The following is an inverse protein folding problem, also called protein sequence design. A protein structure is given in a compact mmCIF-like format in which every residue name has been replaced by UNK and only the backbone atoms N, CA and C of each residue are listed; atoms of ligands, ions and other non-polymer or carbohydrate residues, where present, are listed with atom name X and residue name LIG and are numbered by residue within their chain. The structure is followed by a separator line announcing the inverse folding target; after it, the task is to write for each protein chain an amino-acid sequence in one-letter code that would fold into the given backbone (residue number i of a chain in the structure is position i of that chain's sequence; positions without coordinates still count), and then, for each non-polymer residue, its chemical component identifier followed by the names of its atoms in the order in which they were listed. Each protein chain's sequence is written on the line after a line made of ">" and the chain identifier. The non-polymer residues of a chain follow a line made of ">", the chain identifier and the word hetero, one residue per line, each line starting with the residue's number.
data_IF_058416050020
#
_entry.id   IF_058416050020
#
_cell.length_a   1.000
_cell.length_b   1.000
_cell.length_c   1.000
_cell.angle_alpha   90.00
_cell.angle_beta   90.00
_cell.angle_gamma   90.00
#
_symmetry.space_group_name_H-M   'P 1'
#
loop_
_entity.id
_entity.type
_entity.pdbx_description
1 polymer ?
#
# COMPACT_ATOMS: atom_id res chain seq x y z
N UNK A 1 -16.06 3.07 -64.72
CA UNK A 1 -15.12 3.71 -63.74
C UNK A 1 -15.03 4.77 -63.36
N UNK A 2 -16.24 5.62 -62.86
CA UNK A 2 -17.26 6.89 -62.25
C UNK A 2 -17.55 6.19 -61.28
N UNK A 3 -17.94 5.12 -61.11
CA UNK A 3 -18.35 4.21 -59.84
C UNK A 3 -17.09 3.85 -58.89
N UNK A 4 -16.28 3.61 -59.35
CA UNK A 4 -14.80 3.11 -58.87
C UNK A 4 -14.03 4.16 -58.04
N UNK A 5 -13.53 5.38 -59.25
CA UNK A 5 -13.39 6.82 -58.95
C UNK A 5 -14.23 7.23 -56.92
N UNK A 6 -15.75 7.41 -57.23
CA UNK A 6 -16.20 7.80 -56.23
C UNK A 6 -15.90 7.22 -54.93
N UNK A 7 -15.70 5.99 -54.88
CA UNK A 7 -15.82 4.85 -54.15
C UNK A 7 -14.14 5.11 -53.20
N UNK A 8 -13.09 5.30 -54.07
CA UNK A 8 -12.05 5.07 -53.80
C UNK A 8 -11.61 6.97 -53.34
N UNK A 9 -12.55 7.98 -53.70
CA UNK A 9 -12.16 9.06 -52.83
C UNK A 9 -13.11 8.94 -51.64
N UNK A 10 -14.19 8.41 -51.27
CA UNK A 10 -14.91 8.39 -50.21
C UNK A 10 -14.00 7.68 -49.11
N UNK A 11 -13.58 6.39 -49.13
CA UNK A 11 -12.65 5.78 -48.67
C UNK A 11 -11.01 6.37 -48.09
N UNK A 12 -10.61 7.29 -48.74
CA UNK A 12 -9.88 8.38 -48.62
C UNK A 12 -10.02 9.43 -47.73
N UNK A 13 -11.31 9.97 -47.74
CA UNK A 13 -11.74 11.10 -47.13
C UNK A 13 -12.28 10.39 -45.69
N UNK A 14 -12.04 9.46 -45.81
CA UNK A 14 -12.55 8.36 -44.21
C UNK A 14 -11.38 8.20 -43.54
N UNK A 15 -10.15 7.82 -44.53
CA UNK A 15 -8.67 7.67 -43.63
C UNK A 15 -8.16 8.87 -43.31
N UNK A 16 -8.12 10.45 -44.16
CA UNK A 16 -7.74 11.50 -43.45
C UNK A 16 -8.67 11.75 -42.45
N UNK A 17 -10.00 12.21 -42.97
CA UNK A 17 -11.00 12.46 -41.33
C UNK A 17 -10.53 11.62 -40.13
N UNK A 18 -10.23 10.47 -40.08
CA UNK A 18 -9.84 9.21 -38.87
C UNK A 18 -8.71 9.97 -38.20
N UNK A 19 -7.85 10.10 -39.26
CA UNK A 19 -6.11 10.49 -38.87
C UNK A 19 -6.15 12.11 -38.16
N UNK A 20 -7.19 13.00 -38.88
CA UNK A 20 -7.11 14.17 -38.14
C UNK A 20 -8.21 14.27 -36.83
N UNK A 21 -8.80 13.37 -36.75
CA UNK A 21 -9.53 13.09 -35.48
C UNK A 21 -8.31 12.47 -34.25
N UNK A 22 -7.41 11.01 -34.87
CA UNK A 22 -6.46 10.78 -33.66
C UNK A 22 -5.27 11.89 -33.33
N UNK A 23 -5.39 12.87 -34.22
CA UNK A 23 -4.28 14.17 -34.47
C UNK A 23 -4.79 15.17 -33.40
N UNK A 24 -6.38 15.02 -33.16
CA UNK A 24 -7.30 16.00 -32.69
C UNK A 24 -6.77 17.70 -33.71
N UNK A 25 -6.74 17.47 -34.64
CA UNK A 25 -6.39 18.45 -35.81
C UNK A 25 -7.55 19.82 -35.35
N UNK A 26 -7.69 20.75 -36.15
CA UNK A 26 -8.21 21.90 -36.04
C UNK A 26 -9.74 21.14 -36.98
N UNK A 27 -10.66 21.54 -36.34
CA UNK A 27 -12.17 21.01 -37.78
C UNK A 27 -11.66 21.68 -38.41
N UNK A 28 -12.33 20.91 -39.73
CA UNK A 28 -12.26 20.67 -41.35
C UNK A 28 -12.99 21.99 -41.52
N UNK A 29 -12.22 23.18 -42.03
CA UNK A 29 -12.42 24.16 -42.95
C UNK A 29 -13.19 24.16 -44.16
N UNK A 30 -14.41 24.38 -44.16
CA UNK A 30 -15.11 24.70 -45.35
C UNK A 30 -16.00 25.95 -45.13
N UNK A 31 -15.99 27.16 -45.29
CA UNK A 31 -16.43 28.51 -45.22
C UNK A 31 -16.72 28.71 -43.96
N UNK A 32 -15.63 29.26 -44.01
CA UNK A 32 -15.70 30.86 -42.22
C UNK A 32 -17.02 29.99 -40.84
N UNK A 33 -17.03 29.19 -41.00
CA UNK A 33 -18.38 28.41 -39.73
C UNK A 33 -17.54 27.26 -39.29
N UNK A 34 -17.43 26.92 -38.27
CA UNK A 34 -17.02 25.62 -37.58
C UNK A 34 -18.11 25.08 -37.75
N UNK A 35 -18.80 24.23 -38.71
CA UNK A 35 -19.80 23.46 -38.73
C UNK A 35 -19.84 22.09 -37.99
N UNK A 36 -19.07 21.35 -38.04
CA UNK A 36 -18.68 19.91 -37.24
C UNK A 36 -17.13 19.67 -36.46
N UNK A 37 -17.15 18.58 -35.66
CA UNK A 37 -16.36 18.16 -35.41
C UNK A 37 -15.74 17.19 -36.00
N UNK A 38 -14.48 16.89 -36.12
CA UNK A 38 -13.51 15.35 -36.82
C UNK A 38 -14.39 14.31 -36.63
N UNK A 39 -15.09 14.13 -35.59
CA UNK A 39 -15.64 12.77 -34.29
C UNK A 39 -16.86 12.41 -36.06
N UNK A 40 -18.30 13.88 -36.16
CA UNK A 40 -19.03 13.83 -36.72
C UNK A 40 -18.23 13.56 -38.03
N UNK A 41 -17.53 13.85 -39.06
CA UNK A 41 -17.05 13.67 -40.09
C UNK A 41 -16.94 12.48 -40.45
N UNK A 42 -16.01 11.44 -39.53
CA UNK A 42 -15.31 9.78 -39.40
C UNK A 42 -16.78 8.68 -39.25
N UNK A 43 -17.60 9.69 -38.60
CA UNK A 43 -18.71 9.31 -38.38
C UNK A 43 -20.03 8.65 -39.86
N UNK A 44 -19.58 9.82 -40.26
CA UNK A 44 -20.82 10.44 -41.69
C UNK A 44 -19.70 9.43 -42.85
N UNK A 45 -18.71 9.42 -42.80
CA UNK A 45 -17.59 9.02 -43.82
C UNK A 45 -17.62 7.56 -43.39
N UNK A 46 -17.98 7.16 -42.74
CA UNK A 46 -17.83 5.44 -42.38
C UNK A 46 -19.37 4.96 -42.88
N UNK A 47 -20.35 5.48 -42.69
CA UNK A 47 -22.26 5.08 -42.96
C UNK A 47 -21.70 5.47 -44.77
N UNK A 48 -21.19 6.57 -45.27
CA UNK A 48 -21.11 6.52 -46.46
C UNK A 48 -20.40 5.54 -47.46
N UNK A 49 -19.41 4.51 -46.30
CA UNK A 49 -18.43 4.16 -46.67
C UNK A 49 -19.00 2.58 -46.96
N UNK A 50 -20.16 2.45 -45.61
CA UNK A 50 -20.64 0.97 -45.83
C UNK A 50 -21.90 0.77 -46.48
N UNK A 51 -22.43 1.67 -46.62
CA UNK A 51 -23.46 1.97 -48.09
C UNK A 51 -23.12 1.66 -49.43
N UNK A 52 -21.79 2.43 -49.89
CA UNK A 52 -21.16 2.23 -51.38
C UNK A 52 -20.39 1.12 -51.14
N UNK A 53 -19.55 0.63 -50.46
CA UNK A 53 -18.83 -0.85 -50.91
C UNK A 53 -19.41 -2.21 -50.57
N UNK A 54 -18.97 -2.95 -51.23
CA UNK A 54 -19.34 -4.57 -50.99
C UNK A 54 -18.35 -5.51 -50.27
N UNK A 55 -18.68 -6.68 -49.50
CA UNK A 55 -18.41 -7.73 -48.53
C UNK A 55 -16.67 -7.04 -48.09
N UNK A 56 -15.99 -7.29 -49.15
CA UNK A 56 -14.05 -6.86 -48.39
C UNK A 56 -14.54 -5.63 -47.85
N UNK A 57 -14.49 -4.81 -48.36
CA UNK A 57 -14.40 -2.88 -48.08
C UNK A 57 -15.36 -2.26 -46.63
N UNK A 58 -16.33 -3.54 -46.81
CA UNK A 58 -17.01 -3.28 -45.40
C UNK A 58 -16.84 -3.92 -44.17
N UNK A 59 -15.71 -4.84 -44.36
CA UNK A 59 -15.05 -5.64 -43.01
C UNK A 59 -13.99 -4.16 -42.60
N UNK A 60 -13.35 -3.53 -43.91
CA UNK A 60 -12.35 -2.39 -43.70
C UNK A 60 -12.62 -1.55 -42.94
N UNK A 61 -14.02 -1.03 -43.16
CA UNK A 61 -14.47 -0.14 -42.79
C UNK A 61 -15.26 -0.18 -41.15
N UNK A 62 -15.74 -1.19 -41.04
CA UNK A 62 -15.62 -2.02 -39.99
C UNK A 62 -14.87 -1.92 -38.62
N UNK A 63 -14.03 -2.04 -38.94
CA UNK A 63 -12.71 -2.06 -38.20
C UNK A 63 -12.15 -0.56 -38.09
N UNK A 64 -12.03 -0.20 -38.96
CA UNK A 64 -12.09 1.48 -38.91
C UNK A 64 -13.01 2.46 -37.46
N UNK A 65 -14.45 1.63 -37.87
CA UNK A 65 -15.20 2.20 -37.17
C UNK A 65 -15.06 1.65 -35.94
N UNK A 66 -14.76 0.30 -35.34
CA UNK A 66 -13.97 0.20 -34.10
C UNK A 66 -12.89 1.29 -33.45
N UNK A 67 -12.09 1.05 -34.80
CA UNK A 67 -11.07 1.89 -33.35
C UNK A 67 -11.29 3.48 -33.21
N UNK A 68 -12.12 3.85 -34.53
CA UNK A 68 -12.71 4.92 -34.32
C UNK A 68 -13.59 5.01 -32.77
N UNK A 69 -14.29 4.41 -32.55
CA UNK A 69 -15.07 4.40 -31.42
C UNK A 69 -14.42 4.05 -29.88
N UNK A 70 -13.20 3.27 -30.07
CA UNK A 70 -12.72 3.30 -28.74
C UNK A 70 -12.26 4.58 -28.41
N UNK A 71 -11.33 5.13 -29.68
CA UNK A 71 -10.58 6.43 -29.44
C UNK A 71 -11.38 7.38 -29.38
N UNK A 72 -12.99 7.20 -29.65
CA UNK A 72 -13.77 8.25 -29.41
C UNK A 72 -14.05 8.18 -27.66
N UNK A 73 -14.38 6.89 -27.18
CA UNK A 73 -14.98 7.04 -25.89
C UNK A 73 -13.38 7.21 -25.09
N UNK A 74 -12.33 6.55 -25.09
CA UNK A 74 -11.21 7.02 -24.84
C UNK A 74 -10.88 8.76 -24.73
N UNK A 75 -11.44 9.83 -25.30
CA UNK A 75 -11.87 10.97 -25.67
C UNK A 75 -12.69 11.55 -24.71
N UNK A 76 -14.12 10.78 -24.32
CA UNK A 76 -14.82 11.22 -23.47
C UNK A 76 -14.78 10.61 -22.60
N UNK A 77 -13.51 9.49 -21.90
CA UNK A 77 -13.26 9.58 -20.09
C UNK A 77 -12.32 10.69 -20.30
N UNK A 78 -12.52 11.56 -19.06
CA UNK A 78 -11.45 12.17 -18.84
C UNK A 78 -10.39 11.92 -18.89
N UNK A 79 -8.90 11.73 -19.67
CA UNK A 79 -7.95 11.58 -19.51
C UNK A 79 -7.47 12.27 -18.25
N UNK A 80 -6.85 11.55 -17.28
CA UNK A 80 -6.05 11.82 -16.31
C UNK A 80 -4.51 12.64 -16.99
N UNK A 81 -5.05 13.65 -17.38
CA UNK A 81 -3.18 14.35 -18.02
C UNK A 81 -2.69 14.27 -16.30
N UNK A 82 -1.59 13.98 -16.72
CA UNK A 82 -0.59 14.48 -15.79
C UNK A 82 -0.59 15.75 -16.36
N UNK A 83 -0.85 16.66 -15.19
CA UNK A 83 -1.73 18.19 -15.41
C UNK A 83 -0.16 18.59 -15.97
N UNK A 84 -0.22 19.74 -16.86
CA UNK A 84 0.90 21.05 -17.32
C UNK A 84 1.86 20.92 -16.44
N UNK A 85 3.04 20.19 -16.71
CA UNK A 85 4.40 20.37 -15.59
C UNK A 85 3.95 21.76 -15.80
N UNK A 86 4.13 22.52 -14.57
CA UNK A 86 3.86 23.63 -14.20
C UNK A 86 5.22 24.41 -14.89
N UNK A 87 5.29 25.22 -15.28
CA UNK A 87 6.45 25.86 -16.60
C UNK A 87 7.71 26.48 -15.05
N UNK A 88 8.27 25.47 -14.45
CA UNK A 88 9.49 25.85 -13.16
C UNK A 88 10.27 26.99 -13.26
N UNK A 89 9.86 27.78 -14.46
CA UNK A 89 10.72 29.31 -14.51
C UNK A 89 10.06 30.11 -14.16
N UNK A 90 8.73 30.08 -13.81
CA UNK A 90 8.27 31.42 -13.72
C UNK A 90 7.21 31.96 -12.42
N UNK A 91 7.07 30.97 -11.58
CA UNK A 91 6.45 30.95 -10.41
C UNK A 91 7.29 32.20 -9.30
N UNK A 92 6.26 33.06 -8.68
CA UNK A 92 6.92 34.11 -7.75
C UNK A 92 7.19 33.48 -6.41
N UNK A 93 8.29 33.80 -5.92
CA UNK A 93 9.19 33.20 -5.21
C UNK A 93 8.24 33.95 -3.59
N UNK A 94 6.77 33.61 -3.11
CA UNK A 94 5.96 34.17 -2.69
C UNK A 94 5.26 33.16 -1.66
N UNK A 95 5.17 33.17 -0.55
CA UNK A 95 4.06 31.57 -0.17
C UNK A 95 2.87 31.13 -0.55
N UNK A 96 2.37 32.25 -1.09
CA UNK A 96 1.03 32.40 -2.20
C UNK A 96 0.90 31.35 -2.93
N UNK A 97 2.00 31.76 -4.05
CA UNK A 97 2.52 31.56 -5.44
C UNK A 97 2.80 29.84 -4.76
N UNK A 98 3.73 29.62 -4.46
CA UNK A 98 4.62 28.56 -4.02
C UNK A 98 3.40 27.32 -3.17
N UNK A 99 2.38 27.62 -2.39
CA UNK A 99 1.78 26.96 -1.47
C UNK A 99 0.33 26.14 -2.98
N UNK A 100 0.49 27.49 -3.49
CA UNK A 100 -0.41 27.45 -4.44
C UNK A 100 -0.24 25.63 -5.60
N UNK A 101 0.82 26.20 -6.06
CA UNK A 101 1.72 25.36 -7.17
C UNK A 101 2.20 24.06 -6.23
N UNK A 102 2.59 24.12 -5.41
CA UNK A 102 3.18 23.10 -4.40
C UNK A 102 1.34 21.70 -4.58
N UNK A 103 0.48 22.65 -4.00
CA UNK A 103 -1.03 21.78 -3.94
C UNK A 103 -1.12 21.66 -5.37
N UNK A 104 -1.39 22.17 -6.84
CA UNK A 104 -1.31 21.24 -8.16
C UNK A 104 -0.09 19.84 -8.42
N UNK A 105 0.72 19.73 -7.76
CA UNK A 105 1.30 19.16 -7.86
C UNK A 105 1.02 17.87 -6.68
N UNK A 106 0.35 18.08 -5.72
CA UNK A 106 0.53 17.26 -4.77
C UNK A 106 -0.68 16.23 -5.33
N UNK A 107 -1.96 16.88 -5.88
CA UNK A 107 -3.18 16.43 -6.74
C UNK A 107 -2.84 16.13 -8.10
N UNK A 108 -1.89 16.72 -8.92
CA UNK A 108 -1.73 16.56 -10.23
C UNK A 108 -0.56 16.17 -10.24
N UNK A 109 0.70 16.22 -10.66
CA UNK A 109 1.75 15.79 -11.28
C UNK A 109 2.85 14.76 -10.32
N UNK A 110 2.57 14.94 -9.10
CA UNK A 110 3.00 14.85 -7.73
C UNK A 110 2.28 13.22 -7.95
N UNK A 111 0.98 13.19 -7.88
CA UNK A 111 -0.50 12.53 -7.86
C UNK A 111 -0.01 11.86 -5.97
N UNK A 112 0.45 12.63 -5.20
CA UNK A 112 0.88 12.52 -3.66
C UNK A 112 -0.82 12.21 -3.32
N UNK A 113 -1.98 12.73 -3.22
CA UNK A 113 -3.09 12.24 -3.09
C UNK A 113 -3.63 11.20 -3.14
N UNK A 114 -3.02 10.30 -4.45
CA UNK A 114 -3.60 8.82 -4.52
C UNK A 114 -3.36 8.28 -3.39
N UNK A 115 -2.30 8.47 -2.35
CA UNK A 115 -1.94 7.57 -1.63
C UNK A 115 -1.81 8.08 -0.12
N UNK A 116 -2.16 9.42 -0.37
CA UNK A 116 -1.86 10.97 1.23
C UNK A 116 -3.10 11.51 1.13
N UNK A 117 -3.88 11.83 2.73
CA UNK A 117 -4.65 12.79 2.12
C UNK A 117 -4.40 13.63 3.14
N UNK A 118 -5.13 14.80 2.90
CA UNK A 118 -5.63 15.92 4.33
C UNK A 118 -6.51 16.26 3.69
N UNK A 119 -6.79 16.64 5.47
CA UNK A 119 -8.66 16.60 5.96
C UNK A 119 -9.10 15.33 6.68
N UNK A 120 -10.08 16.30 7.32
CA UNK A 120 -10.88 15.08 7.89
C UNK A 120 -11.26 13.79 7.11
N UNK A 121 -10.22 12.43 6.79
CA UNK A 121 -10.99 11.14 6.31
C UNK A 121 -11.46 10.52 7.21
N UNK A 122 -12.37 9.65 6.43
CA UNK A 122 -13.07 8.65 7.71
C UNK A 122 -12.46 7.42 7.48
N UNK A 123 -11.65 7.36 7.07
CA UNK A 123 -10.98 6.14 6.73
C UNK A 123 -9.39 6.04 6.68
N UNK A 124 -8.82 5.33 7.17
CA UNK A 124 -7.68 4.93 7.90
C UNK A 124 -7.38 4.63 6.16
N UNK A 125 -5.81 6.02 5.77
CA UNK A 125 -5.35 6.09 4.61
C UNK A 125 -4.06 5.34 4.57
N UNK A 126 -4.11 4.57 2.91
CA UNK A 126 -3.01 3.82 2.39
C UNK A 126 -1.58 4.20 3.20
N UNK A 127 -1.39 5.51 3.30
CA UNK A 127 0.12 6.20 3.73
C UNK A 127 -0.38 7.37 5.03
N UNK A 128 0.42 7.56 5.47
CA UNK A 128 0.21 8.47 6.40
C UNK A 128 -0.64 9.71 6.31
N UNK A 129 -1.42 10.35 7.57
CA UNK A 129 -2.05 11.28 7.04
C UNK A 129 -1.04 13.26 6.98
N UNK A 130 -1.73 13.57 5.98
CA UNK A 130 -0.80 15.21 6.21
C UNK A 130 -1.13 16.05 6.54
N UNK A 131 -2.92 16.13 6.99
CA UNK A 131 -3.39 16.73 7.41
C UNK A 131 -2.56 18.20 8.53
N UNK A 132 -2.19 17.60 9.25
CA UNK A 132 -0.92 18.31 10.56
C UNK A 132 0.35 18.13 10.05
N UNK A 133 0.97 17.94 8.90
CA UNK A 133 2.13 17.79 8.43
C UNK A 133 3.08 18.99 8.83
N UNK A 134 2.69 20.21 8.52
CA UNK A 134 3.32 21.43 8.79
C UNK A 134 3.34 21.43 10.73
N UNK A 135 3.02 21.11 10.81
CA UNK A 135 2.69 21.01 12.47
C UNK A 135 3.51 20.10 13.41
N UNK A 136 3.46 18.54 12.74
CA UNK A 136 3.93 17.66 13.68
C UNK A 136 4.79 17.48 12.58
N UNK A 137 5.69 17.90 11.69
CA UNK A 137 6.84 17.07 11.17
C UNK A 137 8.19 17.12 11.57
N UNK A 138 8.14 18.27 12.51
CA UNK A 138 9.52 18.15 13.07
C UNK A 138 9.42 17.62 14.33
N UNK A 139 8.23 17.34 14.89
CA UNK A 139 7.86 16.61 16.13
C UNK A 139 8.53 14.99 16.02
N UNK A 140 8.29 14.51 14.79
CA UNK A 140 8.56 13.21 14.23
C UNK A 140 9.71 12.47 14.35
N UNK A 141 10.85 13.28 14.38
CA UNK A 141 12.36 13.44 14.68
C UNK A 141 12.70 14.07 15.64
N UNK A 142 13.34 14.06 16.30
CA UNK A 142 14.28 14.25 17.85
C UNK A 142 15.32 15.56 17.14
N UNK A 143 15.52 16.93 17.29
CA UNK A 143 16.30 17.38 17.15
C UNK A 143 15.87 18.19 15.76
N UNK A 144 15.15 17.75 14.73
CA UNK A 144 15.10 17.92 13.33
C UNK A 144 13.95 18.95 13.13
N UNK A 145 13.91 20.20 12.13
CA UNK A 145 13.08 20.83 11.42
C UNK A 145 11.95 20.88 11.05
N UNK A 146 10.86 20.88 11.22
CA UNK A 146 9.46 20.47 9.77
C UNK A 146 10.12 20.45 8.32
N UNK A 147 10.63 22.11 8.64
CA UNK A 147 11.07 21.85 6.98
C UNK A 147 12.56 20.16 6.37
N UNK A 148 13.24 20.41 6.97
CA UNK A 148 14.80 19.94 7.49
C UNK A 148 14.15 17.80 7.35
N UNK A 149 12.70 17.85 8.05
CA UNK A 149 12.21 16.94 7.87
C UNK A 149 11.60 16.02 6.53
N UNK A 150 10.86 17.53 5.88
CA UNK A 150 10.01 17.14 4.79
C UNK A 150 11.18 17.07 3.52
N UNK A 151 11.95 17.50 3.95
CA UNK A 151 13.35 17.43 2.32
C UNK A 151 13.88 16.40 2.19
N UNK A 152 14.05 15.87 3.70
CA UNK A 152 14.70 14.60 3.64
C UNK A 152 13.44 13.17 3.45
N UNK A 153 12.52 13.44 3.94
CA UNK A 153 11.17 12.18 3.38
C UNK A 153 11.35 12.14 2.09
N UNK A 154 11.07 13.50 1.31
CA UNK A 154 10.75 13.89 0.19
C UNK A 154 11.91 12.91 -0.87
N UNK A 155 13.54 13.09 -0.58
CA UNK A 155 14.09 12.56 -1.08
C UNK A 155 14.85 11.49 -0.80
N UNK A 156 14.60 10.98 0.72
CA UNK A 156 15.02 9.23 1.06
C UNK A 156 13.96 9.07 2.02
N UNK A 157 12.93 8.68 1.47
CA UNK A 157 11.58 8.22 2.02
C UNK A 157 11.70 7.16 3.03
N UNK A 158 12.77 6.45 2.69
CA UNK A 158 13.56 5.01 3.49
C UNK A 158 13.78 5.74 4.79
N UNK A 159 14.86 6.79 4.64
CA UNK A 159 15.33 7.33 5.94
C UNK A 159 14.52 7.09 7.02
N UNK A 160 13.10 7.35 6.80
CA UNK A 160 11.90 7.60 8.09
C UNK A 160 10.62 6.75 7.97
N UNK A 161 10.65 5.83 8.73
CA UNK A 161 9.40 5.23 8.25
C UNK A 161 8.61 5.24 9.29
N UNK A 162 7.42 5.95 9.46
CA UNK A 162 6.65 6.29 10.27
C UNK A 162 5.51 4.82 10.34
N UNK A 163 5.61 4.97 11.91
CA UNK A 163 5.18 3.73 12.72
C UNK A 163 3.70 3.11 12.38
N UNK A 164 3.57 2.07 11.26
CA UNK A 164 2.01 1.74 10.92
C UNK A 164 2.23 1.72 9.41
N UNK A 165 2.91 2.46 8.80
CA UNK A 165 3.29 2.20 7.30
C UNK A 165 4.42 1.80 7.02
N UNK A 166 4.41 0.91 5.39
CA UNK A 166 5.04 0.57 4.81
C UNK A 166 6.06 1.31 4.33
N UNK A 167 7.14 0.68 3.43
CA UNK A 167 8.25 1.52 2.93
C UNK A 167 7.42 1.77 1.19
N UNK A 168 6.50 2.48 1.03
CA UNK A 168 6.29 2.54 -0.10
C UNK A 168 5.69 4.16 -0.92
N UNK A 169 6.45 5.18 -0.16
CA UNK A 169 6.45 6.10 -1.12
C UNK A 169 8.15 5.91 -1.49
N UNK A 170 8.01 6.49 -3.11
CA UNK A 170 8.91 6.80 -4.10
C UNK A 170 9.75 7.98 -3.81
N UNK A 171 10.88 8.06 -3.92
CA UNK A 171 12.08 9.57 -3.82
C UNK A 171 10.90 9.97 -4.74
N UNK A 172 11.05 11.56 -4.50
CA UNK A 172 10.10 12.34 -5.61
C UNK A 172 10.79 12.46 -6.79
N UNK A 173 12.03 12.69 -6.52
CA UNK A 173 13.05 13.56 -7.74
C UNK A 173 13.20 11.73 -8.80
N UNK A 174 12.49 10.52 -8.93
CA UNK A 174 13.26 9.70 -9.13
C UNK A 174 11.37 8.72 -10.06
N UNK A 175 11.41 8.69 -10.78
CA UNK A 175 10.45 8.33 -11.69
C UNK A 175 9.67 7.04 -10.91
N UNK A 176 8.28 7.15 -10.89
CA UNK A 176 7.49 7.65 -11.91
C UNK A 176 7.13 9.17 -11.46
N UNK A 177 7.74 9.84 -10.45
CA UNK A 177 7.55 10.83 -10.10
C UNK A 177 7.91 12.28 -10.38
N UNK A 178 9.65 12.04 -10.66
CA UNK A 178 10.21 12.75 -11.08
C UNK A 178 10.42 14.28 -11.58
N UNK A 179 10.18 14.70 -10.19
CA UNK A 179 9.98 16.07 -9.63
C UNK A 179 11.52 16.45 -9.63
N UNK A 180 11.27 17.79 -10.56
CA UNK A 180 12.16 18.93 -10.04
C UNK A 180 12.69 19.48 -8.77
N UNK A 181 13.72 20.12 -8.43
CA UNK A 181 14.04 20.48 -7.34
C UNK A 181 12.97 21.98 -6.71
N UNK A 182 12.51 22.94 -7.51
CA UNK A 182 11.89 23.59 -7.76
C UNK A 182 10.61 23.36 -7.41
N UNK A 183 9.65 21.73 -7.96
CA UNK A 183 8.69 21.32 -7.72
C UNK A 183 8.95 21.00 -6.14
N UNK A 184 9.62 20.30 -6.11
CA UNK A 184 10.06 19.34 -4.49
C UNK A 184 10.00 20.76 -3.91
N UNK A 185 10.38 21.86 -3.61
CA UNK A 185 10.63 23.43 -2.88
C UNK A 185 8.72 23.70 -2.88
N UNK A 186 8.11 23.81 -4.25
CA UNK A 186 7.03 24.55 -3.68
C UNK A 186 5.60 23.27 -3.03
N UNK A 187 6.15 21.94 -3.41
CA UNK A 187 5.28 20.76 -2.61
C UNK A 187 5.75 21.07 -1.20
N UNK A 188 6.76 21.06 -0.90
CA UNK A 188 6.98 21.27 0.54
C UNK A 188 6.57 22.35 0.90
N UNK A 189 6.62 23.89 0.64
CA UNK A 189 5.55 24.58 1.22
C UNK A 189 4.41 24.89 1.10
N UNK A 190 3.98 24.08 0.51
CA UNK A 190 2.19 23.29 0.48
C UNK A 190 2.15 22.45 1.72
N UNK A 191 3.40 21.78 1.63
CA UNK A 191 2.97 20.53 3.22
C UNK A 191 3.33 21.40 3.95
N UNK A 192 4.37 22.33 4.78
CA UNK A 192 4.30 23.70 5.70
C UNK A 192 3.33 24.02 5.88
N UNK A 193 1.96 24.74 4.89
CA UNK A 193 0.86 25.26 4.84
C UNK A 193 -0.07 24.66 5.28
N UNK A 194 -0.06 22.79 6.00
CA UNK A 194 -1.27 22.19 6.72
C UNK A 194 -0.88 22.42 8.41
N UNK A 195 -0.90 23.65 8.49
CA UNK A 195 -0.79 24.16 10.22
C UNK A 195 0.76 24.59 10.31
N UNK A 196 1.63 25.02 9.46
CA UNK A 196 2.82 25.67 9.42
C UNK A 196 2.87 27.08 8.64
N UNK A 197 3.97 27.86 9.00
CA UNK A 197 4.52 28.75 7.69
C UNK A 197 5.65 28.09 6.72
N UNK A 198 5.01 28.21 5.53
CA UNK A 198 6.03 27.79 4.17
C UNK A 198 7.49 28.67 4.54
N UNK A 199 8.47 27.94 4.44
CA UNK A 199 9.50 28.38 4.20
C UNK A 199 10.19 28.28 2.66
N UNK A 200 10.79 29.59 2.09
CA UNK A 200 10.74 29.28 0.42
C UNK A 200 12.11 29.49 0.39
N UNK A 201 13.08 29.26 1.50
CA UNK A 201 14.86 29.00 1.11
C UNK A 201 14.91 27.86 0.31
N UNK A 202 15.75 28.88 -0.74
CA UNK A 202 16.42 27.26 -2.12
C UNK A 202 16.53 26.02 -1.36
N UNK A 203 16.47 24.66 -1.46
CA UNK A 203 16.61 23.63 -1.54
C UNK A 203 17.99 23.26 -1.83
N UNK A 204 19.36 22.89 -1.25
CA UNK A 204 20.28 22.41 -2.01
C UNK A 204 19.98 20.86 -1.27
N UNK A 205 20.03 19.91 -2.64
CA UNK A 205 19.22 18.28 -2.53
C UNK A 205 20.43 18.00 -1.57
N UNK A 206 20.03 16.89 -0.57
CA UNK A 206 21.05 16.29 0.40
C UNK A 206 21.73 15.25 -0.46
N UNK A 207 21.29 14.68 -1.68
CA UNK A 207 21.89 13.73 -2.44
C UNK A 207 22.26 14.52 -4.02
N UNK A 208 23.32 14.12 -4.14
CA UNK A 208 23.74 14.27 -5.58
C UNK A 208 22.78 13.19 -6.44
N UNK A 209 22.16 14.18 -7.12
CA UNK A 209 20.55 13.45 -8.21
C UNK A 209 21.23 13.23 -9.19
N UNK A 210 22.28 13.60 -9.68
CA UNK A 210 23.03 12.86 -11.00
C UNK A 210 24.06 12.07 -10.76
N UNK A 211 24.68 12.12 -9.60
CA UNK A 211 26.03 10.69 -9.47
C UNK A 211 24.21 9.28 -8.87
N UNK A 212 23.59 9.71 -7.77
CA UNK A 212 22.38 9.00 -7.74
C UNK A 212 21.54 8.26 -8.65
N UNK A 213 20.97 8.91 -9.53
CA UNK A 213 20.97 7.99 -10.68
C UNK A 213 21.71 7.20 -11.31
N UNK A 214 22.68 7.53 -10.77
CA UNK A 214 24.28 6.21 -11.33
C UNK A 214 24.27 5.07 -10.37
N UNK A 215 23.31 5.15 -9.22
CA UNK A 215 24.24 4.19 -8.45
C UNK A 215 22.46 3.08 -8.88
N UNK A 216 23.81 2.20 -9.40
CA UNK A 216 22.83 0.26 -9.90
C UNK A 216 22.36 0.02 -8.58
N UNK A 217 20.79 0.02 -8.77
CA UNK A 217 20.32 -0.72 -7.76
C UNK A 217 21.10 -2.24 -7.65
N UNK A 218 21.56 -2.36 -5.87
CA UNK A 218 22.19 -3.92 -6.24
C UNK A 218 21.66 -5.01 -6.68
N UNK A 219 21.99 -5.67 -7.77
CA UNK A 219 21.02 -6.66 -8.02
C UNK A 219 21.51 -7.60 -7.62
N UNK A 220 21.04 -8.25 -7.48
CA UNK A 220 20.47 -9.77 -6.40
C UNK A 220 21.25 -11.06 -7.36
N UNK A 221 22.53 -11.73 -7.01
CA UNK A 221 23.52 -12.56 -7.77
C UNK A 221 22.92 -14.09 -7.88
N UNK A 222 21.31 -14.31 -8.18
CA UNK A 222 20.42 -15.01 -8.18
C UNK A 222 19.99 -15.50 -9.52
N UNK A 223 19.68 -16.50 -9.76
CA UNK A 223 18.95 -17.11 -10.61
C UNK A 223 16.99 -16.74 -10.40
N UNK A 224 16.50 -15.76 -11.30
CA UNK A 224 15.44 -15.43 -10.82
C UNK A 224 14.19 -16.74 -11.32
N UNK A 225 14.91 -17.38 -12.86
CA UNK A 225 13.87 -18.53 -12.83
C UNK A 225 13.93 -19.57 -12.33
N UNK A 226 15.17 -19.98 -11.57
CA UNK A 226 15.74 -21.10 -10.35
C UNK A 226 14.78 -20.51 -9.25
N UNK A 227 14.59 -19.23 -8.67
CA UNK A 227 13.84 -18.71 -7.52
C UNK A 227 12.10 -18.72 -8.05
N UNK A 228 11.95 -19.18 -8.95
CA UNK A 228 10.52 -19.06 -9.56
C UNK A 228 9.98 -20.37 -9.27
N UNK A 229 10.91 -21.62 -9.45
CA UNK A 229 10.63 -22.83 -8.79
C UNK A 229 10.63 -23.02 -7.47
N UNK A 230 11.54 -22.43 -6.84
CA UNK A 230 11.88 -22.39 -5.11
C UNK A 230 10.14 -21.80 -4.41
N UNK A 231 9.94 -20.97 -5.20
CA UNK A 231 8.49 -20.16 -5.03
C UNK A 231 7.23 -20.85 -5.15
N UNK A 232 7.17 -21.64 -6.55
CA UNK A 232 5.70 -22.38 -6.27
C UNK A 232 6.13 -23.92 -6.32
N UNK A 233 7.68 -24.76 -6.57
CA UNK A 233 7.49 -25.96 -6.24
C UNK A 233 8.20 -26.56 -4.73
N UNK A 234 8.95 -25.62 -4.24
CA UNK A 234 9.99 -26.22 -3.36
C UNK A 234 9.37 -25.47 -1.77
N UNK A 235 9.58 -24.51 -1.74
CA UNK A 235 8.46 -23.91 -0.79
C UNK A 235 7.07 -23.40 -0.81
N UNK A 236 6.55 -23.76 -1.33
CA UNK A 236 5.13 -23.95 -1.81
C UNK A 236 4.67 -22.02 -1.20
N UNK A 237 5.27 -21.36 -1.66
CA UNK A 237 5.41 -19.39 -0.92
C UNK A 237 3.88 -19.54 -1.87
N UNK A 238 3.43 -19.86 -2.75
CA UNK A 238 2.26 -19.97 -4.14
C UNK A 238 0.87 -20.29 -3.09
N UNK A 239 0.89 -21.18 -2.01
CA UNK A 239 0.13 -21.02 -1.43
C UNK A 239 -0.64 -20.57 0.01
N UNK A 240 0.17 -19.27 -0.08
CA UNK A 240 -0.45 -18.63 0.64
C UNK A 240 -0.40 -16.84 -0.15
N UNK A 241 1.05 -17.03 -0.98
CA UNK A 241 0.97 -15.27 -1.38
C UNK A 241 0.68 -15.77 -2.95
N UNK A 242 -0.51 -14.46 -3.32
CA UNK A 242 -0.51 -14.34 -4.99
C UNK A 242 0.81 -13.57 -6.09
N UNK A 243 1.05 -13.91 -6.85
CA UNK A 243 1.84 -13.26 -7.62
C UNK A 243 1.46 -13.49 -9.16
N UNK A 244 0.67 -12.40 -9.89
CA UNK A 244 0.01 -11.83 -11.07
C UNK A 244 -1.31 -12.46 -10.85
N UNK A 245 -1.99 -12.26 -11.82
CA UNK A 245 -3.34 -12.59 -11.96
C UNK A 245 -3.96 -14.43 -11.80
N UNK A 246 -3.01 -14.59 -11.13
CA UNK A 246 -3.47 -16.10 -10.57
C UNK A 246 -4.85 -16.04 -10.24
N UNK A 247 -6.05 -16.89 -10.32
CA UNK A 247 -7.15 -16.92 -9.72
C UNK A 247 -7.36 -17.62 -8.59
N UNK A 248 -6.59 -17.09 -7.39
CA UNK A 248 -6.24 -17.59 -6.14
C UNK A 248 -7.14 -16.97 -4.93
N UNK A 249 -8.10 -17.29 -4.22
CA UNK A 249 -9.01 -16.42 -3.14
C UNK A 249 -7.55 -16.96 -2.43
N UNK A 250 -6.62 -16.82 -2.03
CA UNK A 250 -5.94 -17.22 -0.80
C UNK A 250 -5.58 -15.45 0.06
N UNK A 251 -5.96 -15.41 1.05
CA UNK A 251 -6.03 -14.43 1.81
C UNK A 251 -5.58 -14.73 2.93
N UNK A 252 -4.14 -15.20 2.63
CA UNK A 252 -3.52 -15.87 3.68
C UNK A 252 -2.35 -14.97 4.04
N UNK A 253 -1.21 -14.64 2.80
CA UNK A 253 -0.68 -13.91 2.49
C UNK A 253 -0.68 -12.36 1.70
N UNK A 254 -0.10 -11.24 2.45
CA UNK A 254 0.02 -10.96 0.99
C UNK A 254 0.94 -10.71 -0.46
N UNK A 255 -0.55 -9.92 -1.14
CA UNK A 255 0.01 -9.94 -3.08
C UNK A 255 1.31 -9.11 -3.22
N UNK A 256 2.29 -10.61 -3.60
CA UNK A 256 3.52 -10.35 -4.15
C UNK A 256 3.86 -9.91 -5.51
N UNK A 257 2.81 -9.32 -6.21
CA UNK A 257 3.12 -9.11 -7.56
C UNK A 257 4.33 -7.83 -7.76
N UNK A 258 3.93 -7.27 -7.13
CA UNK A 258 4.68 -5.70 -7.14
C UNK A 258 6.14 -5.88 -6.26
N UNK A 259 6.38 -6.96 -5.50
CA UNK A 259 6.97 -6.55 -3.92
C UNK A 259 8.34 -6.63 -4.47
N UNK A 260 9.15 -6.45 -5.72
CA UNK A 260 10.33 -6.26 -6.02
C UNK A 260 10.29 -4.78 -6.68
N UNK A 261 9.69 -3.99 -6.64
CA UNK A 261 9.61 -2.28 -7.03
C UNK A 261 8.94 -2.12 -5.82
N UNK A 262 8.28 -2.45 -4.96
CA UNK A 262 7.70 -1.81 -3.55
C UNK A 262 8.17 -2.04 -2.70
N UNK A 263 9.37 -2.96 -2.49
CA UNK A 263 10.49 -3.29 -0.89
C UNK A 263 11.76 -3.37 -1.57
N UNK A 264 12.41 -3.23 -0.69
CA UNK A 264 14.25 -3.24 -1.04
C UNK A 264 14.26 -4.71 -0.76
N UNK A 265 15.45 -5.04 -1.13
CA UNK A 265 15.88 -6.54 -1.03
C UNK A 265 16.17 -6.81 0.74
N UNK A 266 16.58 -6.35 0.95
CA UNK A 266 16.94 -6.17 2.43
C UNK A 266 15.56 -6.59 3.17
N UNK A 267 14.49 -5.87 3.06
CA UNK A 267 13.55 -6.05 3.22
C UNK A 267 12.64 -7.24 3.11
N UNK A 268 13.19 -7.84 2.07
CA UNK A 268 12.33 -8.81 1.57
C UNK A 268 13.42 -10.47 2.00
N UNK A 269 14.75 -10.20 2.63
CA UNK A 269 15.44 -10.64 3.17
C UNK A 269 15.41 -11.48 4.05
N UNK A 270 15.34 -10.15 4.92
CA UNK A 270 14.81 -10.07 6.53
C UNK A 270 13.34 -10.78 6.73
N UNK A 271 12.25 -10.58 5.96
CA UNK A 271 10.57 -10.78 5.84
C UNK A 271 10.81 -12.63 5.88
N UNK A 272 11.45 -13.05 5.01
CA UNK A 272 11.95 -14.57 4.31
C UNK A 272 12.67 -15.42 6.28
N UNK A 273 13.56 -14.85 6.43
CA UNK A 273 14.46 -15.70 7.21
C UNK A 273 13.92 -15.50 9.10
N UNK A 274 13.28 -14.04 8.81
CA UNK A 274 12.77 -13.61 10.29
C UNK A 274 11.20 -13.24 10.04
N UNK A 275 10.12 -13.86 10.00
CA UNK A 275 8.54 -13.54 9.60
C UNK A 275 8.36 -12.41 10.51
N UNK A 276 8.35 -12.41 11.84
CA UNK A 276 7.97 -12.01 12.81
C UNK A 276 8.74 -10.87 13.38
N UNK A 277 10.06 -10.41 12.58
CA UNK A 277 10.86 -9.01 12.71
C UNK A 277 9.74 -8.35 12.47
N UNK A 278 9.09 -7.95 11.17
CA UNK A 278 7.65 -7.26 10.51
C UNK A 278 6.99 -7.81 9.88
N UNK A 279 5.63 -7.75 10.63
CA UNK A 279 4.61 -8.51 10.48
C UNK A 279 3.36 -7.28 9.89
N UNK A 280 2.98 -7.42 8.83
CA UNK A 280 2.23 -6.82 7.62
C UNK A 280 0.66 -6.47 8.54
N UNK A 281 0.62 -5.75 8.66
CA UNK A 281 -0.83 -5.96 9.36
C UNK A 281 -1.85 -6.59 8.41
N UNK A 282 -2.87 -6.73 9.52
CA UNK A 282 -3.67 -7.58 8.84
C UNK A 282 -3.42 -9.27 7.91
N UNK A 283 -1.84 -9.41 8.55
CA UNK A 283 -1.68 -10.49 8.12
C UNK A 283 -1.06 -11.46 9.44
N UNK A 284 -1.39 -11.12 10.32
CA UNK A 284 -0.64 -11.78 11.57
C UNK A 284 -1.74 -12.21 12.67
N UNK A 285 -1.78 -13.36 13.13
CA UNK A 285 -2.51 -14.17 14.42
C UNK A 285 -1.99 -13.49 15.56
N UNK A 286 -3.06 -13.00 16.15
CA UNK A 286 -2.96 -12.43 17.26
C UNK A 286 -4.21 -13.15 18.48
N UNK A 287 -3.20 -13.62 19.61
CA UNK A 287 -3.78 -14.29 20.48
C UNK A 287 -3.67 -13.56 21.62
N UNK A 288 -4.71 -13.22 22.48
CA UNK A 288 -5.06 -12.65 23.70
C UNK A 288 -5.57 -14.00 24.79
N UNK A 289 -5.15 -13.35 25.59
CA UNK A 289 -6.15 -14.31 26.85
C UNK A 289 -6.58 -13.39 27.99
N UNK A 290 -7.92 -13.41 28.04
CA UNK A 290 -8.57 -12.41 28.44
C UNK A 290 -8.63 -12.57 29.82
N UNK A 291 -9.04 -11.72 31.20
CA UNK A 291 -9.14 -11.71 32.30
C UNK A 291 -10.10 -12.74 33.09
N UNK A 292 -10.88 -13.29 31.78
CA UNK A 292 -12.12 -14.17 32.66
C UNK A 292 -11.89 -15.52 32.05
N UNK A 293 -10.25 -15.76 31.67
CA UNK A 293 -9.84 -17.13 31.24
C UNK A 293 -10.13 -17.78 29.89
N UNK A 294 -10.71 -16.75 29.22
CA UNK A 294 -11.15 -17.10 27.25
C UNK A 294 -10.23 -16.14 26.76
N UNK A 295 -9.84 -17.36 26.07
CA UNK A 295 -8.25 -17.40 24.93
C UNK A 295 -9.07 -17.06 23.22
N UNK A 296 -8.46 -15.76 22.84
CA UNK A 296 -9.70 -15.46 21.83
C UNK A 296 -8.49 -15.25 20.74
N UNK A 297 -8.15 -15.92 19.51
CA UNK A 297 -7.36 -16.32 18.65
C UNK A 297 -7.87 -15.52 17.39
N UNK A 298 -7.31 -15.02 16.47
CA UNK A 298 -7.71 -14.27 15.22
C UNK A 298 -6.84 -13.16 14.81
N UNK A 299 -7.27 -12.83 13.63
CA UNK A 299 -6.97 -11.89 12.97
C UNK A 299 -6.64 -10.04 13.50
N UNK A 300 -6.14 -9.68 13.84
CA UNK A 300 -5.87 -8.04 14.65
C UNK A 300 -5.77 -7.14 13.01
N UNK A 301 -7.52 -6.62 13.17
CA UNK A 301 -7.85 -6.08 11.88
C UNK A 301 -7.03 -4.49 11.95
N UNK A 302 -7.59 -3.78 12.98
CA UNK A 302 -6.83 -2.55 13.57
C UNK A 302 -7.21 -2.09 15.11
N UNK A 303 -6.56 -1.62 15.35
CA UNK A 303 -6.06 -0.88 16.96
C UNK A 303 -6.99 0.38 16.81
N UNK A 304 -7.52 0.86 17.77
CA UNK A 304 -8.36 1.95 18.04
C UNK A 304 -8.48 2.42 19.74
N UNK A 305 -7.46 3.19 19.48
CA UNK A 305 -6.63 3.65 20.92
C UNK A 305 -6.44 2.69 22.19
N UNK A 306 -7.24 2.49 23.34
CA UNK A 306 -6.98 1.29 24.11
C UNK A 306 -8.00 0.28 23.56
N UNK A 307 -8.58 -0.16 22.48
CA UNK A 307 -9.30 -1.14 22.56
C UNK A 307 -8.46 -2.03 20.68
N UNK A 308 -8.55 -3.33 20.87
CA UNK A 308 -8.03 -3.98 19.91
C UNK A 308 -9.43 -4.93 19.49
N UNK A 309 -9.36 -4.51 17.85
CA UNK A 309 -10.48 -5.14 17.05
C UNK A 309 -10.04 -6.81 15.95
N UNK A 310 -10.58 -7.65 16.55
CA UNK A 310 -10.03 -9.19 15.98
C UNK A 310 -10.79 -9.60 15.56
N UNK A 311 -10.54 -9.70 14.11
CA UNK A 311 -11.75 -11.19 13.54
C UNK A 311 -10.96 -12.66 13.92
N UNK A 312 -12.99 -13.19 14.49
CA UNK A 312 -11.93 -14.20 15.57
C UNK A 312 -11.52 -15.50 14.15
N UNK A 313 -10.87 -16.24 14.73
CA UNK A 313 -11.04 -17.67 13.47
C UNK A 313 -12.10 -18.27 13.73
N UNK A 314 -12.83 -19.03 12.55
CA UNK A 314 -13.96 -20.09 13.09
C UNK A 314 -13.42 -20.87 13.42
N UNK A 315 -13.63 -21.42 14.36
CA UNK A 315 -13.12 -22.95 14.63
C UNK A 315 -14.42 -23.80 14.09
N UNK A 316 -14.60 -24.09 12.84
CA UNK A 316 -15.76 -25.32 13.16
C UNK A 316 -15.23 -26.35 13.08
N UNK A 317 -15.55 -26.16 14.39
CA UNK A 317 -15.62 -27.88 15.43
C UNK A 317 -16.57 -28.92 14.22
N UNK A 318 -14.78 -29.94 13.96
CA UNK A 318 -15.18 -30.98 13.45
C UNK A 318 -16.95 -31.41 13.59
N UNK A 319 -17.46 -31.70 13.28
CA UNK A 319 -18.39 -32.75 13.36
C UNK A 319 -18.21 -33.87 13.27
N UNK A 320 -17.68 -34.52 14.56
CA UNK A 320 -17.64 -35.64 14.67
C UNK A 320 -18.52 -37.09 14.19
N UNK A 321 -17.53 -37.25 12.94
CA UNK A 321 -18.81 -38.50 12.00
C UNK A 321 -18.93 -39.50 13.06
N UNK A 322 -20.04 -39.35 13.89
CA UNK A 322 -20.50 -40.76 14.63
C UNK A 322 -21.18 -41.50 14.10
N UNK A 323 -21.25 -42.50 13.15
CA UNK A 323 -22.12 -43.33 12.59
C UNK A 323 -23.04 -44.27 13.59
N UNK A 324 -23.71 -43.54 14.19
CA UNK A 324 -24.25 -44.56 15.48
C UNK A 324 -25.56 -45.03 15.18
N UNK A 325 -26.82 -45.50 14.84
CA UNK A 325 -27.84 -45.93 14.51
C UNK A 325 -28.56 -46.02 15.90
N UNK A 326 -29.30 -45.27 16.04
CA UNK A 326 -30.92 -45.46 17.05
C UNK A 326 -31.47 -45.09 18.10
N UNK A 327 -32.98 -45.06 17.72
CA UNK A 327 -33.82 -44.31 18.57
C UNK A 327 -33.82 -43.24 19.75
N UNK A 328 -35.07 -43.15 19.84
CA UNK A 328 -36.03 -41.70 19.56
C UNK A 328 -35.74 -40.92 21.28
N UNK A 329 -36.41 -39.72 21.41
CA UNK A 329 -36.66 -38.70 21.78
C UNK A 329 -35.60 -37.88 23.04
N UNK A 330 -35.51 -36.34 23.16
CA UNK A 330 -36.31 -35.34 23.58
C UNK A 330 -36.03 -34.12 23.05
N UNK A 331 -37.37 -33.53 22.81
CA UNK A 331 -37.41 -31.91 22.73
C UNK A 331 -36.81 -31.33 23.83
N UNK A 332 -35.86 -30.95 23.99
CA UNK A 332 -35.72 -29.70 24.97
C UNK A 332 -35.66 -28.51 23.42
N UNK A 333 -36.54 -27.49 23.76
CA UNK A 333 -36.64 -25.87 22.73
C UNK A 333 -35.37 -25.49 23.52
N UNK A 334 -34.30 -25.15 22.71
CA UNK A 334 -32.82 -23.80 23.07
C UNK A 334 -33.70 -23.05 22.23
N UNK A 335 -33.96 -21.36 22.35
CA UNK A 335 -34.28 -20.13 21.83
C UNK A 335 -33.47 -20.57 20.37
N UNK A 336 -33.85 -20.45 19.67
CA UNK A 336 -33.62 -20.14 17.73
C UNK A 336 -32.89 -18.24 17.63
N UNK A 337 -31.59 -18.77 18.24
CA UNK A 337 -31.37 -17.00 17.49
C UNK A 337 -31.13 -16.96 15.96
N UNK A 338 -32.21 -16.56 15.38
CA UNK A 338 -31.87 -16.05 14.12
C UNK A 338 -31.17 -14.81 14.21
N UNK A 339 -30.10 -15.22 13.23
CA UNK A 339 -29.02 -14.16 13.04
C UNK A 339 -28.89 -14.42 11.68
N UNK A 340 -29.16 -13.01 10.55
CA UNK A 340 -28.79 -13.19 9.30
C UNK A 340 -27.64 -13.31 8.80
N UNK A 341 -27.61 -14.19 7.74
CA UNK A 341 -26.55 -14.76 7.16
C UNK A 341 -26.45 -13.21 6.00
N UNK A 342 -25.24 -11.99 6.59
CA UNK A 342 -24.74 -11.42 5.76
C UNK A 342 -23.18 -12.07 4.95
N UNK A 343 -22.98 -12.10 3.76
CA UNK A 343 -22.13 -12.72 3.00
C UNK A 343 -20.32 -12.50 3.38
N UNK A 344 -19.66 -13.32 3.94
CA UNK A 344 -18.74 -13.53 3.99
C UNK A 344 -17.27 -12.05 4.78
N UNK A 345 -17.97 -12.32 6.03
CA UNK A 345 -16.99 -11.93 7.33
C UNK A 345 -17.55 -12.60 8.48
N UNK A 346 -15.77 -12.60 8.80
CA UNK A 346 -15.50 -13.73 10.04
C UNK A 346 -15.99 -12.34 11.56
N UNK A 347 -16.25 -12.91 12.28
CA UNK A 347 -17.00 -11.69 13.52
C UNK A 347 -16.28 -11.19 13.81
N UNK A 348 -15.97 -9.78 13.93
CA UNK A 348 -15.53 -8.82 14.57
C UNK A 348 -16.08 -8.83 16.26
N UNK A 349 -14.71 -8.70 17.03
CA UNK A 349 -14.84 -8.84 18.45
C UNK A 349 -13.90 -7.34 19.36
N UNK A 350 -14.92 -6.84 19.28
CA UNK A 350 -13.85 -5.82 20.35
C UNK A 350 -13.34 -6.35 21.30
N UNK A 351 -12.35 -6.00 22.04
CA UNK A 351 -11.21 -6.38 23.27
C UNK A 351 -10.21 -4.90 23.80
N UNK A 352 -10.60 -4.80 24.96
CA UNK A 352 -9.69 -3.87 25.57
C UNK A 352 -8.60 -4.12 26.13
N UNK A 353 -7.60 -3.32 25.61
CA UNK A 353 -6.16 -3.98 26.44
C UNK A 353 -6.37 -4.14 27.63
N UNK A 354 -7.01 -3.15 28.47
CA UNK A 354 -7.19 -3.83 30.14
C UNK A 354 -8.31 -4.87 30.16
N UNK A 355 -8.15 -5.36 29.80
CA UNK A 355 -9.39 -7.11 29.53
C UNK A 355 -8.17 -8.12 29.83
N UNK A 356 -7.24 -8.07 29.29
CA UNK A 356 -6.17 -8.65 29.08
C UNK A 356 -5.58 -9.23 30.49
N UNK A 357 -5.31 -10.58 30.49
CA UNK A 357 -4.76 -11.17 31.49
C UNK A 357 -3.76 -11.12 32.28
N UNK A 358 -3.31 -10.71 33.19
CA UNK A 358 -1.74 -10.64 33.68
C UNK A 358 -1.53 -12.02 33.87
N UNK A 359 -0.29 -11.95 32.79
CA UNK A 359 0.43 -13.51 33.24
C UNK A 359 1.63 -13.39 33.56
N UNK A 360 2.22 -14.60 34.40
CA UNK A 360 3.29 -14.04 35.31
C UNK A 360 4.48 -14.21 34.38
N UNK A 361 5.59 -13.51 34.54
CA UNK A 361 6.67 -13.40 33.30
C UNK A 361 8.08 -14.33 34.47
N UNK A 362 8.45 -15.20 33.83
CA UNK A 362 9.26 -15.91 34.58
C UNK A 362 10.86 -16.03 34.06
N UNK A 363 11.09 -15.12 33.20
CA UNK A 363 12.17 -15.33 32.35
C UNK A 363 12.39 -13.48 32.25
N UNK A 364 13.05 -13.06 32.60
CA UNK A 364 13.10 -10.88 31.92
C UNK A 364 14.38 -10.64 31.04
N UNK A 365 14.46 -11.83 30.50
CA UNK A 365 14.75 -11.30 29.27
C UNK A 365 14.00 -11.77 28.09
N UNK A 366 14.24 -10.05 27.11
CA UNK A 366 13.80 -9.76 26.37
C UNK A 366 11.88 -9.74 26.60
N UNK A 367 11.57 -9.02 27.31
CA UNK A 367 10.26 -9.45 27.59
C UNK A 367 9.36 -8.31 26.37
N UNK A 368 9.69 -7.06 25.84
CA UNK A 368 9.18 -7.21 24.84
C UNK A 368 8.97 -7.64 23.64
N UNK A 369 10.09 -8.17 23.58
CA UNK A 369 10.21 -9.38 22.14
C UNK A 369 9.21 -9.93 22.23
N UNK A 370 8.84 -11.08 23.27
CA UNK A 370 7.63 -11.43 24.06
C UNK A 370 6.87 -11.06 23.62
N UNK A 371 6.25 -10.22 23.54
CA UNK A 371 4.94 -9.35 23.27
C UNK A 371 3.88 -8.89 24.24
N UNK A 372 5.35 -8.38 25.33
CA UNK A 372 4.73 -7.85 26.69
C UNK A 372 4.65 -6.46 26.08
N UNK A 373 3.56 -5.80 26.65
CA UNK A 373 3.30 -4.20 26.48
C UNK A 373 3.17 -3.68 27.96
N UNK A 374 3.22 -4.51 28.43
CA UNK A 374 2.42 -3.34 30.11
C UNK A 374 2.64 -4.70 31.20
N UNK A 375 3.74 -4.10 32.13
CA UNK A 375 3.96 -4.74 33.23
C UNK A 375 3.35 -4.14 34.59
N UNK A 376 3.54 -4.83 36.03
CA UNK A 376 3.55 -5.22 37.00
C UNK A 376 4.65 -5.90 37.96
N UNK A 377 5.12 -4.74 38.43
CA UNK A 377 6.01 -6.22 39.19
C UNK A 377 6.68 -5.07 41.05
N UNK A 378 6.67 -5.82 41.70
CA UNK A 378 7.57 -5.20 43.07
C UNK A 378 8.83 -5.14 43.13
N UNK A 379 9.48 -3.78 43.20
CA UNK A 379 10.60 -3.40 43.10
C UNK A 379 11.57 -3.38 44.63
N UNK A 380 12.70 -4.29 44.52
CA UNK A 380 13.38 -5.20 45.65
C UNK A 380 13.48 -3.79 46.87
N UNK A 381 13.68 -2.90 46.54
CA UNK A 381 14.19 -1.16 47.20
C UNK A 381 12.95 -0.98 47.71
N UNK A 382 12.55 -1.16 48.19
CA UNK A 382 10.78 -0.69 49.17
C UNK A 382 9.97 -1.16 49.06
N UNK A 383 9.94 -2.60 48.22
CA UNK A 383 8.23 -2.59 48.45
C UNK A 383 6.92 -2.39 47.80
N UNK A 384 7.74 -0.89 46.71
CA UNK A 384 6.71 -0.29 46.10
C UNK A 384 6.32 -1.33 44.79
N UNK A 385 5.04 -1.26 44.71
CA UNK A 385 4.13 -1.83 43.57
C UNK A 385 4.39 -0.86 42.45
N UNK A 386 5.13 -1.33 41.12
CA UNK A 386 5.08 -0.58 39.96
C UNK A 386 4.38 -0.86 38.70
N UNK A 387 3.18 0.13 38.48
CA UNK A 387 2.80 -0.85 37.22
C UNK A 387 3.03 0.46 36.29
N UNK A 388 2.93 -0.04 34.49
CA UNK A 388 2.75 0.86 33.27
C UNK A 388 3.02 0.12 32.07
N UNK A 389 3.07 0.65 30.92
CA UNK A 389 3.62 0.23 29.47
C UNK A 389 4.86 0.00 29.74
N UNK A 390 5.28 -0.51 28.97
CA UNK A 390 6.90 -0.58 28.46
C UNK A 390 7.10 0.48 27.53
N UNK A 391 8.31 1.61 27.59
CA UNK A 391 8.79 2.41 26.73
C UNK A 391 9.98 2.20 26.30
N UNK A 392 10.93 1.82 26.70
CA UNK A 392 11.98 0.65 25.87
C UNK A 392 13.01 -0.32 27.36
N UNK A 393 13.46 -1.28 26.75
CA UNK A 393 13.70 -2.47 27.38
C UNK A 393 15.71 -2.33 26.74
N UNK A 394 16.87 -2.97 28.22
CA UNK A 394 17.77 -3.10 27.09
C UNK A 394 18.20 -4.40 28.10
N UNK A 395 19.34 -4.84 27.70
CA UNK A 395 19.71 -6.28 28.29
C UNK A 395 19.34 -6.19 30.33
N UNK A 396 19.67 -5.14 30.87
CA UNK A 396 20.32 -4.36 32.44
C UNK A 396 18.83 -4.37 32.69
N UNK A 397 18.12 -3.42 32.08
CA UNK A 397 16.94 -2.78 32.60
C UNK A 397 15.68 -2.24 31.84
N UNK A 398 14.72 -2.31 32.27
CA UNK A 398 13.61 -1.72 32.00
C UNK A 398 12.98 -0.93 31.98
N UNK A 399 12.75 -0.20 31.46
CA UNK A 399 11.80 1.43 31.54
C UNK A 399 10.67 1.53 31.24
N UNK A 400 9.84 1.94 32.36
CA UNK A 400 7.92 2.03 31.85
C UNK A 400 7.37 3.63 32.32
N UNK A 401 6.22 3.85 31.97
CA UNK A 401 5.56 4.73 32.48
C UNK A 401 5.08 4.91 33.40
N UNK A 402 5.14 5.50 34.78
CA UNK A 402 4.07 5.21 35.46
C UNK A 402 3.62 6.04 35.87
N UNK A 403 2.12 7.07 35.57
CA UNK A 403 1.26 7.77 35.65
C UNK A 403 1.85 8.83 34.56
N UNK A 404 2.92 9.69 35.52
CA UNK A 404 3.37 11.00 34.15
C UNK A 404 4.90 11.04 34.41
N UNK A 405 5.77 10.21 34.99
CA UNK A 405 7.34 9.91 34.74
C UNK A 405 7.63 8.65 34.41
N UNK A 406 9.02 8.58 33.78
CA UNK A 406 9.36 7.01 33.31
C UNK A 406 10.22 7.27 34.34
N UNK A 407 10.03 5.50 34.93
CA UNK A 407 11.25 4.47 36.10
C UNK A 407 11.94 3.93 34.68
N UNK A 408 13.25 3.99 35.21
CA UNK A 408 13.88 3.10 35.12
C UNK A 408 14.50 2.03 35.94
N UNK A 409 14.34 0.92 35.64
CA UNK A 409 14.17 -0.50 36.48
C UNK A 409 15.37 -1.62 36.36
N UNK A 410 16.12 -2.13 36.95
CA UNK A 410 16.73 -2.92 36.98
C UNK A 410 16.55 -4.01 36.63
N UNK A 411 16.53 -4.89 35.75
CA UNK A 411 16.42 -6.60 35.65
C UNK A 411 16.21 -7.17 37.23
N UNK A 412 17.33 -7.36 37.90
CA UNK A 412 17.79 -7.73 39.34
C UNK A 412 16.82 -7.52 39.98
N UNK A 413 16.10 -6.48 40.08
CA UNK A 413 15.59 -5.78 41.22
C UNK A 413 13.73 -6.16 40.75
N UNK A 414 13.80 -6.55 40.11
CA UNK A 414 12.10 -7.32 39.49
C UNK A 414 11.56 -8.44 40.34
N UNK A 415 11.04 -8.04 41.45
CA UNK A 415 9.89 -9.92 41.79
C UNK A 415 8.73 -9.66 41.63
N UNK A 416 8.25 -11.00 41.99
CA UNK A 416 6.56 -10.70 40.93
C UNK A 416 6.10 -10.54 39.76
N UNK A 417 7.13 -10.43 39.05
CA UNK A 417 6.77 -10.15 37.71
C UNK A 417 5.37 -10.42 37.09
N UNK A 418 4.43 -9.77 36.82
CA UNK A 418 3.37 -9.74 35.74
C UNK A 418 3.17 -9.07 34.66
N UNK A 419 2.68 -9.49 33.76
CA UNK A 419 2.26 -8.01 32.29
C UNK A 419 1.07 -9.18 31.72
N UNK A 420 0.96 -7.61 30.79
CA UNK A 420 -0.16 -8.75 29.77
C UNK A 420 0.40 -8.72 28.10
N UNK A 421 0.30 -9.49 27.92
CA UNK A 421 0.97 -10.19 26.73
C UNK A 421 -0.04 -9.79 25.16
N UNK A 422 0.43 -9.42 24.31
CA UNK A 422 -0.23 -8.92 22.57
C UNK A 422 0.25 -10.00 21.91
N UNK A 423 0.19 -11.46 21.83
CA UNK A 423 0.83 -12.12 21.06
C UNK A 423 0.62 -12.31 19.60
N UNK A 424 1.24 -11.39 18.78
CA UNK A 424 1.24 -11.08 16.85
C UNK A 424 2.00 -12.14 16.64
N UNK A 425 1.69 -13.18 15.97
CA UNK A 425 2.69 -13.97 15.38
C UNK A 425 2.26 -13.76 13.98
N UNK A 426 3.34 -14.03 13.37
CA UNK A 426 3.51 -14.21 11.89
C UNK A 426 2.75 -15.04 11.21
N UNK A 427 1.85 -15.88 10.23
CA UNK A 427 1.31 -17.05 9.63
C UNK A 427 2.26 -17.54 9.06
N UNK A 428 3.04 -16.75 8.29
CA UNK A 428 4.17 -17.26 7.29
C UNK A 428 5.31 -18.21 8.20
N UNK A 429 5.46 -19.31 8.01
CA UNK A 429 6.54 -20.37 8.85
C UNK A 429 8.21 -19.81 8.59
N UNK A 430 8.81 -19.59 9.70
CA UNK A 430 10.28 -19.38 9.71
C UNK A 430 11.08 -20.75 8.17
N UNK A 431 11.83 -20.09 7.33
CA UNK A 431 12.61 -20.79 6.82
C UNK A 431 14.13 -20.82 6.80
N UNK A 432 14.94 -20.23 7.61
CA UNK A 432 16.00 -20.16 7.87
C UNK A 432 16.70 -21.87 8.06
N UNK A 433 16.17 -22.57 8.36
CA UNK A 433 16.49 -24.32 8.88
C UNK A 433 16.26 -24.83 7.39
N UNK A 434 15.06 -24.40 6.57
CA UNK A 434 14.94 -25.23 5.43
C UNK A 434 15.64 -25.04 4.58
N UNK A 435 15.39 -23.34 4.12
CA UNK A 435 16.09 -22.85 2.99
C UNK A 435 17.71 -22.71 3.01
N UNK A 436 18.44 -23.41 1.08
CA UNK A 436 19.27 -23.58 1.11
C UNK A 436 19.85 -22.00 0.70
N UNK A 437 21.58 -21.75 1.03
CA UNK A 437 21.59 -20.33 0.58
C UNK A 437 21.26 -19.97 -0.32
N UNK A 438 21.49 -21.20 -1.75
CA UNK A 438 21.61 -20.70 -3.07
C UNK A 438 19.97 -20.49 -3.39
N UNK A 439 18.99 -21.88 -2.76
CA UNK A 439 17.47 -21.48 -2.73
C UNK A 439 16.93 -20.12 -2.28
N UNK A 440 17.40 -19.38 -1.51
CA UNK A 440 16.97 -18.40 -0.90
C UNK A 440 17.61 -16.94 -1.83
N UNK A 441 19.03 -16.86 -2.37
CA UNK A 441 19.52 -16.02 -3.44
C UNK A 441 18.83 -16.22 -4.77
N UNK A 442 18.33 -17.16 -4.91
CA UNK A 442 17.80 -17.41 -5.93
C UNK A 442 16.08 -17.12 -5.88
N UNK A 443 15.55 -16.98 -5.22
CA UNK A 443 14.31 -16.78 -4.45
C UNK A 443 14.33 -15.26 -4.24
N UNK A 444 15.32 -14.73 -3.88
CA UNK A 444 15.54 -13.28 -3.22
C UNK A 444 15.44 -12.51 -4.74
N UNK A 445 15.95 -13.02 -5.77
CA UNK A 445 16.18 -12.57 -7.27
C UNK A 445 14.58 -12.75 -7.93
N UNK A 446 14.35 -14.17 -7.75
CA UNK A 446 12.98 -13.94 -8.21
C UNK A 446 11.83 -12.85 -7.85
N UNK A 447 11.90 -12.64 -6.55
CA UNK A 447 10.97 -11.50 -5.92
C UNK A 447 11.62 -10.17 -5.93
N UNK A 448 12.71 -9.64 -6.43
CA UNK A 448 13.18 -8.49 -6.75
C UNK A 448 13.24 -8.48 -8.23
N UNK A 449 12.95 -9.28 -9.51
CA UNK A 449 12.31 -9.19 -10.30
C UNK A 449 10.70 -8.75 -10.82
N UNK A 450 10.02 -9.14 -9.63
CA UNK A 450 8.51 -8.87 -10.01
C UNK A 450 8.07 -7.62 -9.49
N UNK A 451 8.23 -6.55 -10.64
CA UNK A 451 8.17 -5.61 -10.43
C UNK A 451 6.57 -5.16 -11.09
N UNK A 452 5.73 -6.00 -11.20
CA UNK A 452 4.37 -5.78 -11.87
C UNK A 452 4.35 -5.47 -13.18
N UNK A 453 3.41 -6.62 -13.78
CA UNK A 453 3.63 -6.54 -15.46
C UNK A 453 1.50 -5.65 -15.94
N UNK A 454 2.45 -4.79 -16.78
CA UNK A 454 0.64 -4.55 -17.54
C UNK A 454 0.83 -5.96 -18.09
N UNK A 455 -0.12 -6.13 -18.72
CA UNK A 455 -0.08 -7.33 -19.57
C UNK A 455 0.18 -7.06 -20.57
N UNK A 456 1.45 -7.86 -21.21
CA UNK A 456 1.71 -7.74 -22.26
C UNK A 456 0.78 -8.68 -23.48
N UNK A 457 0.18 -8.13 -24.09
CA UNK A 457 -0.90 -8.47 -25.30
C UNK A 457 0.47 -9.29 -26.02
N UNK A 458 -0.32 -10.74 -26.03
CA UNK A 458 -0.04 -11.71 -26.74
C UNK A 458 -0.07 -11.50 -28.12
N UNK A 459 1.12 -12.00 -28.91
CA UNK A 459 0.90 -11.63 -30.16
C UNK A 459 0.19 -13.38 -30.96
#
# INVERSE_FOLDING_TARGET
>A
MRHAAVKILSFAFLLVSLGAFLVQAAPFPLADQNILPWSVWVFLAICVNMALWQKLMRVATFTLAVIWSYALLGNLIPQSSSGPAVAVGDIERTPEAFVAAGKSIFYGSGKCSTCHVIGPSATTPRCPDLSDIGISGGGRQEGMSTREYLVEALYLPEAYLVKGYGNIMPPAWKPPLALSALEIETLIAFLQSQGGEPDLTAIVPPIDIAAAASVTVKVPEGDPEAGRLVFVDELQCNKCHRVGAAEVQLEVGPDLTEIGALNTLDYMEESILDPNAKIVQGYGSTTLNLANGEQLTGRLVREEGDALVLQLDVVEEAEDDDWGWGEEEEEVEMEEVVVEEGAGGGLERLVQRHDLALQRIADTRSISERGYFWISAVVSDGGNKVSGPIESENEASLTIRSADTTLTIAKSDLSNLTGRKLLLQSKMPKFDDVITVRQFRDLVAYLASLKGSMPETAE
#
